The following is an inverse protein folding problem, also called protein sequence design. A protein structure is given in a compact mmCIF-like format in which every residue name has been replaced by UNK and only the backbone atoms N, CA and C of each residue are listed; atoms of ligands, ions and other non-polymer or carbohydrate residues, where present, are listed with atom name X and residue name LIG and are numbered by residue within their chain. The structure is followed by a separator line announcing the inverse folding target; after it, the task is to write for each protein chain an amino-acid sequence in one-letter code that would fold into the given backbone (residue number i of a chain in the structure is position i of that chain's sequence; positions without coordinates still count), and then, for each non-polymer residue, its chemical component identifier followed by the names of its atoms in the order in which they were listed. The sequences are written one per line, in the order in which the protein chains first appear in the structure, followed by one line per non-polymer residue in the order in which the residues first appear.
data_IF_608244272854
#
_entry.id   IF_608244272854
#
_cell.length_a   1.000
_cell.length_b   1.000
_cell.length_c   1.000
_cell.angle_alpha   90.00
_cell.angle_beta   90.00
_cell.angle_gamma   90.00
#
_symmetry.space_group_name_H-M   'P 1'
#
loop_
_entity.id
_entity.type
_entity.pdbx_description
1 polymer ?
#
# COMPACT_ATOMS: atom_id res chain seq x y z
N UNK A 1 -8.83 -11.68 -9.77
CA UNK A 1 -8.69 -10.69 -8.73
C UNK A 1 -7.44 -10.38 -8.56
N UNK A 2 -6.85 -8.51 -8.40
CA UNK A 2 -5.91 -8.43 -8.30
C UNK A 2 -4.93 -8.84 -6.86
N UNK A 3 -4.14 -9.18 -7.12
CA UNK A 3 -3.29 -9.77 -5.83
C UNK A 3 -2.22 -8.40 -5.49
N UNK A 4 -2.22 -8.04 -4.18
CA UNK A 4 -0.75 -7.23 -3.97
C UNK A 4 0.93 -7.52 -4.50
N UNK A 5 1.43 -6.91 -5.03
CA UNK A 5 2.52 -7.23 -5.56
C UNK A 5 3.62 -7.33 -4.05
N UNK A 6 3.31 -6.35 -3.34
CA UNK A 6 3.90 -6.22 -1.74
C UNK A 6 3.30 -6.05 -0.83
N UNK A 7 3.18 -6.36 0.50
CA UNK A 7 2.76 -5.86 1.74
C UNK A 7 3.60 -5.49 2.64
N UNK A 8 3.26 -4.54 3.40
CA UNK A 8 3.99 -4.40 4.47
C UNK A 8 2.70 -3.65 5.90
N UNK A 9 3.96 -4.81 7.03
CA UNK A 9 2.46 -5.30 8.03
C UNK A 9 3.18 -4.50 9.18
N UNK A 10 2.53 -4.23 9.96
CA UNK A 10 3.28 -3.94 11.34
C UNK A 10 2.11 -4.06 12.60
N UNK A 11 1.76 -5.35 13.23
CA UNK A 11 0.89 -5.39 14.22
C UNK A 11 -0.40 -5.51 13.31
N UNK A 12 -1.75 -4.69 13.72
CA UNK A 12 -2.54 -4.82 13.45
C UNK A 12 -2.85 -3.85 11.88
N UNK A 13 -1.71 -3.23 11.60
CA UNK A 13 -1.77 -2.05 10.38
C UNK A 13 -1.04 -2.89 9.50
N UNK A 14 -1.50 -2.33 8.24
CA UNK A 14 -1.21 -2.99 6.94
C UNK A 14 -1.19 -2.33 6.05
N UNK A 15 -0.57 -1.93 5.25
CA UNK A 15 -0.45 -1.48 3.69
C UNK A 15 0.04 -2.28 2.34
N UNK A 16 -0.90 -2.44 1.32
CA UNK A 16 -0.65 -3.76 0.12
C UNK A 16 -0.69 -2.48 -0.99
N UNK A 17 0.30 -2.93 -2.04
CA UNK A 17 0.79 -2.85 -2.96
C UNK A 17 0.21 -3.09 -4.07
N UNK A 18 -0.43 -2.21 -5.04
CA UNK A 18 -1.88 -2.83 -6.09
C UNK A 18 -0.81 -2.10 -7.49
N UNK A 19 -0.39 -2.70 -8.10
CA UNK A 19 -0.50 -2.62 -9.72
C UNK A 19 -1.55 -2.74 -10.38
N UNK A 20 -2.00 -1.46 -11.47
CA UNK A 20 -2.74 -1.49 -12.15
C UNK A 20 -2.08 -1.11 -13.43
N UNK A 21 -2.90 -1.92 -14.72
CA UNK A 21 -2.62 -1.54 -16.11
C UNK A 21 -3.60 -0.79 -16.59
N UNK A 22 -3.69 0.51 -17.02
CA UNK A 22 -4.55 1.55 -17.49
C UNK A 22 -3.87 1.61 -19.14
N UNK A 23 -5.15 1.82 -19.81
CA UNK A 23 -5.27 2.57 -21.65
C UNK A 23 -5.35 4.15 -21.34
N UNK A 24 -4.69 4.70 -22.17
CA UNK A 24 -4.51 6.17 -22.14
C UNK A 24 -5.87 6.31 -23.14
N UNK A 25 -6.18 7.62 -23.31
CA UNK A 25 -7.00 7.72 -24.51
C UNK A 25 -6.27 7.31 -26.29
N UNK A 26 -4.92 7.59 -26.06
CA UNK A 26 -4.16 7.50 -27.12
C UNK A 26 -3.76 6.31 -27.18
N UNK A 27 -3.90 5.24 -26.78
CA UNK A 27 -3.88 3.80 -27.01
C UNK A 27 -2.87 3.05 -26.05
N UNK A 28 -1.80 3.89 -25.21
CA UNK A 28 -0.51 3.78 -24.36
C UNK A 28 -1.05 3.02 -23.34
N UNK A 29 -0.18 2.39 -22.66
CA UNK A 29 -0.44 1.31 -21.42
C UNK A 29 0.19 1.76 -20.53
N UNK A 30 -0.12 2.50 -19.28
CA UNK A 30 0.37 2.87 -17.89
C UNK A 30 0.30 2.01 -17.17
N UNK A 31 1.46 1.74 -16.41
CA UNK A 31 1.25 0.82 -15.01
C UNK A 31 1.38 1.82 -14.15
N UNK A 32 0.05 1.96 -12.90
CA UNK A 32 -0.11 2.77 -11.64
C UNK A 32 0.26 1.91 -10.59
N UNK A 33 1.02 2.48 -9.82
CA UNK A 33 0.47 1.13 -8.47
C UNK A 33 0.32 2.39 -7.15
N UNK A 34 -0.68 2.09 -6.24
CA UNK A 34 -1.75 1.94 -5.66
C UNK A 34 -1.44 1.52 -4.40
N UNK A 35 -1.17 1.93 -2.93
CA UNK A 35 -0.84 1.75 -1.98
C UNK A 35 -2.56 1.77 -1.28
N UNK A 36 -2.57 0.51 -0.52
CA UNK A 36 -4.09 0.27 0.28
C UNK A 36 -4.06 0.34 2.27
N UNK A 37 -4.20 1.14 2.50
CA UNK A 37 -4.05 0.98 3.86
C UNK A 37 -5.25 0.51 4.89
N UNK A 38 -4.74 -0.48 5.58
CA UNK A 38 -6.18 -0.99 6.53
C UNK A 38 -5.41 -1.42 7.93
N UNK A 39 -6.46 -1.36 8.75
CA UNK A 39 -6.53 -1.85 10.17
C UNK A 39 -6.85 -3.33 10.45
N UNK A 40 -6.29 -4.46 10.98
CA UNK A 40 -7.16 -5.24 10.93
C UNK A 40 -7.54 -5.01 12.23
N UNK A 41 -9.04 -5.96 13.13
CA UNK A 41 -8.93 -6.46 14.33
C UNK A 41 -9.91 -7.00 14.34
N UNK A 42 -10.27 -7.70 15.78
CA UNK A 42 -10.89 -8.62 15.82
C UNK A 42 -12.42 -8.05 16.56
N UNK A 43 -13.43 -8.56 16.52
CA UNK A 43 -14.45 -7.73 17.07
C UNK A 43 -14.89 -8.68 18.47
N UNK A 44 -16.22 -8.17 19.19
CA UNK A 44 -16.74 -8.26 20.20
C UNK A 44 -16.86 -10.08 19.68
N UNK A 45 -17.50 -10.18 18.45
CA UNK A 45 -17.95 -11.53 18.29
C UNK A 45 -16.77 -12.69 17.81
N UNK A 46 -15.65 -12.04 17.76
CA UNK A 46 -14.37 -12.59 17.25
C UNK A 46 -13.99 -13.07 16.20
N UNK A 47 -14.95 -12.17 15.21
CA UNK A 47 -14.63 -12.02 13.63
C UNK A 47 -13.51 -10.67 13.38
N UNK A 48 -12.88 -10.83 12.24
CA UNK A 48 -11.86 -10.37 11.78
C UNK A 48 -12.35 -9.24 10.52
N UNK A 49 -12.01 -7.88 10.70
CA UNK A 49 -12.82 -6.57 10.43
C UNK A 49 -11.55 -5.81 9.97
N UNK A 50 -11.93 -5.03 9.23
CA UNK A 50 -10.79 -3.61 9.02
C UNK A 50 -11.70 -2.24 8.84
N UNK A 51 -10.69 -1.85 9.01
CA UNK A 51 -11.10 -0.30 9.25
C UNK A 51 -10.16 0.57 8.95
N UNK A 52 -10.04 2.48 8.73
CA UNK A 52 -9.23 3.14 8.57
C UNK A 52 -9.04 3.96 9.95
N UNK A 53 -9.37 3.51 10.55
CA UNK A 53 -9.67 4.48 12.35
C UNK A 53 -8.83 3.77 13.09
N UNK A 54 -7.42 4.91 13.51
CA UNK A 54 -6.55 3.96 14.08
C UNK A 54 -6.81 4.80 15.79
N UNK A 55 -6.23 3.69 16.68
CA UNK A 55 -5.99 4.26 18.20
C UNK A 55 -4.38 4.96 18.09
N UNK A 56 -4.61 5.75 19.12
CA UNK A 56 -3.52 6.24 19.82
C UNK A 56 -2.29 5.49 19.39
N UNK A 57 -2.44 4.12 19.71
CA UNK A 57 -1.09 2.81 19.86
C UNK A 57 -0.70 2.25 18.75
N UNK A 58 -1.83 2.58 17.35
CA UNK A 58 -1.42 2.59 16.33
C UNK A 58 -0.91 2.79 15.12
N UNK A 59 -0.90 4.75 15.92
CA UNK A 59 -0.35 5.71 15.12
C UNK A 59 1.04 5.61 14.81
N UNK A 60 2.34 5.22 15.25
CA UNK A 60 3.53 5.00 14.87
C UNK A 60 3.48 3.43 13.96
N UNK A 61 2.75 2.34 14.54
CA UNK A 61 2.71 1.25 13.50
C UNK A 61 2.30 1.78 11.81
N UNK A 62 1.34 2.69 12.08
CA UNK A 62 0.65 3.09 10.78
C UNK A 62 1.26 3.57 9.81
N UNK A 63 2.13 4.82 10.66
CA UNK A 63 3.68 5.49 10.32
C UNK A 63 4.81 4.57 9.93
N UNK A 64 4.98 3.61 10.57
CA UNK A 64 6.32 2.70 10.05
C UNK A 64 6.10 2.05 8.60
N UNK A 65 4.21 1.54 8.41
CA UNK A 65 4.40 0.66 7.29
C UNK A 65 4.03 1.61 5.99
N UNK A 66 3.49 2.84 6.37
CA UNK A 66 2.95 3.57 5.32
C UNK A 66 4.39 4.66 4.61
N UNK A 67 5.37 4.56 5.96
CA UNK A 67 6.72 5.13 4.91
C UNK A 67 7.54 4.22 4.30
N UNK A 68 7.71 2.92 4.57
CA UNK A 68 8.00 1.80 3.80
C UNK A 68 7.11 1.25 2.48
N UNK A 69 6.10 1.92 2.48
CA UNK A 69 5.10 1.72 1.44
C UNK A 69 5.58 2.76 0.17
N UNK A 70 5.69 4.20 0.71
CA UNK A 70 6.90 5.33 0.48
C UNK A 70 7.99 5.01 -0.42
N UNK A 71 8.31 4.32 0.50
CA UNK A 71 10.12 3.82 -0.02
C UNK A 71 10.18 3.18 -0.85
N UNK A 72 9.55 1.83 -0.81
CA UNK A 72 8.81 1.27 -1.55
C UNK A 72 8.62 1.82 -3.29
N UNK A 73 7.67 2.71 -3.31
CA UNK A 73 6.82 3.29 -4.27
C UNK A 73 8.33 4.46 -4.82
N UNK A 74 8.43 5.15 -4.12
CA UNK A 74 9.70 6.16 -4.56
C UNK A 74 10.63 5.40 -4.71
N UNK A 75 11.39 5.01 -4.38
CA UNK A 75 12.83 4.93 -4.89
C UNK A 75 12.70 3.72 -6.07
N UNK A 76 11.60 2.96 -6.14
CA UNK A 76 11.55 2.74 -7.56
C UNK A 76 11.25 3.07 -8.56
N UNK A 77 10.29 4.45 -8.88
CA UNK A 77 10.22 5.78 -9.59
C UNK A 77 11.99 6.53 -9.68
N UNK A 78 12.67 6.47 -8.29
CA UNK A 78 13.81 7.38 -8.81
C UNK A 78 15.13 6.01 -9.80
N UNK A 79 15.06 5.01 -9.23
CA UNK A 79 15.64 4.54 -9.82
C UNK A 79 15.63 4.55 -11.65
N UNK A 80 14.67 4.54 -12.08
CA UNK A 80 14.06 4.40 -13.10
C UNK A 80 14.42 5.70 -13.81
N UNK A 81 14.42 6.84 -13.12
CA UNK A 81 14.99 8.04 -13.90
C UNK A 81 16.18 7.96 -13.89
N UNK A 82 17.04 7.19 -12.92
CA UNK A 82 18.23 7.39 -12.71
C UNK A 82 19.08 6.72 -14.12
N UNK A 83 18.05 5.40 -14.71
CA UNK A 83 18.47 4.97 -15.72
C UNK A 83 17.99 5.30 -16.93
N UNK A 84 17.04 6.24 -17.03
CA UNK A 84 16.71 7.52 -18.05
C UNK A 84 17.82 8.36 -18.45
N UNK A 85 18.96 8.82 -17.46
CA UNK A 85 19.27 9.80 -17.30
C UNK A 85 21.32 9.04 -18.10
#
# INVERSE_FOLDING_TARGET
MAQPEKRFRCGACEVSIFENVITTKEGEKRRLKKASFQKRYKDANGEWKSTNSLDVNDIPKAKLVLNEAYKYLALNKDIEKKEEN
#
